data_IF_493763242956
#
_entry.id   IF_493763242956
#
_cell.length_a   1.000
_cell.length_b   1.000
_cell.length_c   1.000
_cell.angle_alpha   90.00
_cell.angle_beta   90.00
_cell.angle_gamma   90.00
#
_symmetry.space_group_name_H-M   'P 1'
#
loop_
_entity.id
_entity.type
_entity.pdbx_description
1 polymer ?
#
# COMPACT_ATOMS: atom_id res chain seq x y z
N UNK A 1 12.01 9.57 21.27
CA UNK A 1 11.07 10.14 20.86
C UNK A 1 10.93 11.62 20.37
N UNK A 2 10.88 11.73 19.61
CA UNK A 2 10.46 13.82 19.69
C UNK A 2 9.61 13.80 20.09
N UNK A 3 9.95 15.08 20.79
CA UNK A 3 8.83 15.52 21.58
C UNK A 3 7.60 16.52 20.60
N UNK A 4 8.04 16.97 18.98
CA UNK A 4 7.38 17.10 18.28
C UNK A 4 6.46 15.97 17.72
N UNK A 5 7.29 14.81 17.18
CA UNK A 5 6.41 14.04 16.99
C UNK A 5 5.25 13.57 17.77
N UNK A 6 5.50 13.23 19.19
CA UNK A 6 4.87 13.04 19.98
C UNK A 6 3.47 14.43 19.60
N UNK A 7 3.80 15.25 20.00
CA UNK A 7 2.40 16.39 20.14
C UNK A 7 2.21 16.70 18.87
N UNK A 8 2.55 16.21 17.35
CA UNK A 8 1.49 15.86 16.20
C UNK A 8 0.72 15.05 16.06
N UNK A 9 1.31 13.42 16.63
CA UNK A 9 0.55 12.40 16.75
C UNK A 9 -0.69 12.84 17.46
N UNK A 10 -0.67 13.31 18.76
CA UNK A 10 -1.50 13.52 19.70
C UNK A 10 -2.37 14.79 19.06
N UNK A 11 -2.20 15.86 18.17
CA UNK A 11 -3.07 16.79 17.56
C UNK A 11 -4.00 15.57 16.19
N UNK A 12 -2.99 15.05 15.93
CA UNK A 12 -3.77 13.77 14.64
C UNK A 12 -4.98 12.88 15.03
N UNK A 13 -4.56 12.35 16.69
CA UNK A 13 -5.80 11.41 17.30
C UNK A 13 -6.73 12.67 17.56
N UNK A 14 -6.49 13.40 18.23
CA UNK A 14 -8.24 14.38 18.32
C UNK A 14 -8.39 15.03 17.24
N UNK A 15 -7.92 14.72 16.21
CA UNK A 15 -9.06 15.69 15.14
C UNK A 15 -9.39 13.93 14.42
N UNK A 16 -8.88 13.15 14.62
CA UNK A 16 -9.32 11.94 14.23
C UNK A 16 -11.18 11.29 15.41
N UNK A 17 -10.32 11.29 16.69
CA UNK A 17 -11.81 11.23 17.91
C UNK A 17 -12.82 12.30 17.47
N UNK A 18 -12.52 13.54 17.04
CA UNK A 18 -14.04 14.30 16.55
C UNK A 18 -14.25 13.28 15.27
N UNK A 19 -13.87 13.19 14.46
CA UNK A 19 -14.90 12.52 13.63
C UNK A 19 -15.04 11.35 13.62
N UNK A 20 -14.84 9.79 14.64
CA UNK A 20 -15.50 9.11 14.58
C UNK A 20 -16.34 8.83 16.04
N UNK A 21 -16.70 7.84 16.54
CA UNK A 21 -17.38 7.97 17.63
C UNK A 21 -17.34 6.77 18.70
N UNK A 22 -16.53 6.46 19.27
CA UNK A 22 -16.89 5.41 20.73
C UNK A 22 -15.34 4.86 19.84
N UNK A 23 -14.50 4.97 19.39
CA UNK A 23 -13.39 4.60 18.84
C UNK A 23 -11.88 4.60 19.12
N UNK A 24 -12.26 5.64 20.79
CA UNK A 24 -10.82 6.06 20.67
C UNK A 24 -9.74 4.87 21.56
N UNK A 25 -10.10 3.50 22.06
CA UNK A 25 -9.13 2.86 21.79
C UNK A 25 -8.51 2.04 20.61
N UNK A 26 -9.16 2.32 19.52
CA UNK A 26 -8.48 1.93 18.08
C UNK A 26 -7.80 3.12 17.63
N UNK A 27 -8.33 4.09 17.99
CA UNK A 27 -7.79 5.18 17.46
C UNK A 27 -6.17 5.61 18.40
N UNK A 28 -6.11 5.36 19.74
CA UNK A 28 -4.83 4.82 20.68
C UNK A 28 -3.98 3.86 19.89
N UNK A 29 -4.32 2.70 19.71
CA UNK A 29 -3.77 1.75 19.10
C UNK A 29 -3.23 2.13 17.84
N UNK A 30 -4.10 2.47 16.81
CA UNK A 30 -3.16 2.92 15.40
C UNK A 30 -2.04 3.65 15.80
N UNK A 31 -2.35 4.81 16.78
CA UNK A 31 -1.08 5.67 16.73
C UNK A 31 -0.30 5.28 17.33
N UNK A 32 -0.08 3.97 18.79
CA UNK A 32 0.95 3.80 19.02
C UNK A 32 1.54 2.65 17.85
N UNK A 33 0.44 1.68 17.41
CA UNK A 33 0.92 0.78 15.77
C UNK A 33 2.14 1.75 14.88
N UNK A 34 1.58 2.98 14.90
CA UNK A 34 2.45 3.33 13.96
C UNK A 34 3.77 4.03 14.90
N UNK A 35 4.08 4.67 15.43
CA UNK A 35 4.97 4.88 16.32
C UNK A 35 6.08 3.71 16.43
N UNK A 36 5.63 2.65 17.04
CA UNK A 36 6.35 1.71 17.62
C UNK A 36 7.10 0.41 16.71
N UNK A 37 6.18 0.45 14.81
CA UNK A 37 6.37 -0.03 13.99
C UNK A 37 5.65 -1.32 14.45
N UNK A 38 4.34 -1.69 15.02
CA UNK A 38 3.76 -2.96 15.55
C UNK A 38 2.58 -2.95 14.80
N UNK A 39 2.55 -4.39 14.52
CA UNK A 39 1.07 -4.57 13.52
C UNK A 39 -0.18 -5.06 14.88
N UNK A 40 -1.71 -4.34 13.90
CA UNK A 40 -2.64 -4.39 14.70
C UNK A 40 -3.73 -5.20 14.13
N UNK A 41 -4.08 -6.08 15.21
CA UNK A 41 -5.78 -6.78 14.86
C UNK A 41 -6.38 -6.57 15.36
N UNK A 42 -7.64 -6.06 14.56
CA UNK A 42 -8.52 -5.77 15.23
C UNK A 42 -9.81 -6.55 15.02
N UNK A 43 -10.65 -6.90 15.91
CA UNK A 43 -11.64 -8.00 15.74
C UNK A 43 -13.22 -6.68 16.24
N UNK A 44 -14.32 -7.45 15.18
CA UNK A 44 -15.11 -7.03 14.94
C UNK A 44 -16.10 -7.22 14.16
N UNK A 45 -17.55 -6.80 14.16
CA UNK A 45 -18.27 -7.00 12.93
C UNK A 45 -18.05 -5.79 12.01
N UNK A 46 -18.69 -6.57 10.59
CA UNK A 46 -18.78 -5.59 9.36
C UNK A 46 -19.58 -4.15 9.58
N UNK A 47 -19.16 -3.04 9.29
CA UNK A 47 -19.82 -1.90 9.33
C UNK A 47 -19.43 -0.55 10.91
N UNK A 48 -18.44 -1.53 11.68
CA UNK A 48 -17.77 -0.89 12.87
C UNK A 48 -16.87 0.16 12.60
N UNK A 49 -16.57 1.01 11.37
CA UNK A 49 -15.99 1.81 10.66
C UNK A 49 -14.27 1.47 11.34
N UNK A 50 -13.87 0.19 11.15
CA UNK A 50 -12.44 0.05 11.43
C UNK A 50 -11.78 0.67 10.08
N UNK A 51 -11.73 0.36 9.04
CA UNK A 51 -11.12 0.50 7.85
C UNK A 51 -11.13 2.46 7.62
N UNK A 52 -12.32 2.67 8.01
CA UNK A 52 -13.01 4.62 8.41
C UNK A 52 -11.91 4.77 8.67
N UNK A 53 -11.27 4.41 10.35
CA UNK A 53 -10.11 4.56 11.17
C UNK A 53 -8.76 4.69 10.54
N UNK A 54 -8.51 3.94 10.20
CA UNK A 54 -7.53 3.30 9.19
C UNK A 54 -7.11 4.60 8.36
N UNK A 55 -8.41 4.71 7.83
CA UNK A 55 -7.66 5.58 6.30
C UNK A 55 -7.83 7.07 6.66
N UNK A 56 -8.78 7.63 8.02
CA UNK A 56 -7.97 8.79 8.42
C UNK A 56 -7.08 8.98 8.92
N UNK A 57 -6.25 8.30 9.78
CA UNK A 57 -5.17 8.44 9.94
C UNK A 57 -4.36 8.38 8.74
N UNK A 58 -4.26 7.66 7.58
CA UNK A 58 -3.35 7.68 6.25
C UNK A 58 -3.22 9.03 5.92
N UNK A 59 -4.89 9.32 5.44
CA UNK A 59 -5.26 10.77 4.61
C UNK A 59 -4.97 12.16 5.86
N UNK A 60 -4.06 11.70 6.69
CA UNK A 60 -3.08 13.22 7.61
C UNK A 60 -1.40 12.32 7.63
N UNK A 61 -1.51 11.62 6.36
CA UNK A 61 0.18 11.20 6.65
C UNK A 61 0.84 11.53 5.12
N UNK A 62 1.18 12.80 4.74
CA UNK A 62 1.94 13.16 3.46
C UNK A 62 2.80 12.09 3.01
N UNK A 63 2.75 11.76 2.21
CA UNK A 63 3.82 10.79 1.21
C UNK A 63 3.79 9.22 1.65
N UNK A 64 2.86 9.13 2.44
CA UNK A 64 2.36 7.41 3.30
C UNK A 64 1.46 6.88 1.67
N UNK A 65 2.17 5.59 1.12
CA UNK A 65 1.50 5.16 0.44
C UNK A 65 0.70 3.68 1.47
N UNK A 66 -0.55 3.31 1.02
CA UNK A 66 -1.05 2.59 1.44
C UNK A 66 -1.36 1.46 0.56
N UNK A 67 -1.41 0.09 1.12
CA UNK A 67 -2.20 -1.17 -0.06
C UNK A 67 -3.52 -1.63 1.08
N UNK A 68 -4.67 -1.44 0.73
CA UNK A 68 -5.77 -1.86 1.41
C UNK A 68 -6.43 -3.27 0.35
N UNK A 69 -7.02 -4.16 1.31
CA UNK A 69 -7.39 -5.39 0.20
C UNK A 69 -8.17 -5.65 1.41
N UNK A 70 -9.85 -6.70 0.62
CA UNK A 70 -10.44 -7.32 1.26
C UNK A 70 -9.49 -9.21 1.02
N UNK A 71 -9.63 -10.19 1.95
CA UNK A 71 -9.14 -11.36 1.82
C UNK A 71 -9.81 -12.32 1.59
N UNK A 72 -9.53 -13.64 0.23
CA UNK A 72 -10.59 -13.94 0.19
C UNK A 72 -9.27 -15.38 -0.43
N UNK A 73 -10.64 -16.41 -0.19
CA UNK A 73 -9.93 -17.79 -1.21
C UNK A 73 -9.38 -17.84 -2.28
N UNK A 74 -10.17 -17.01 -3.17
CA UNK A 74 -9.60 -16.37 -4.67
C UNK A 74 -8.12 -15.54 -4.84
N UNK A 75 -8.32 -14.72 -3.65
CA UNK A 75 -7.35 -13.85 -3.74
C UNK A 75 -6.12 -13.93 -4.35
N UNK A 76 -5.27 -13.65 -5.37
CA UNK A 76 -4.66 -13.69 -5.77
C UNK A 76 -2.99 -12.97 -5.50
N UNK A 77 -1.86 -13.58 -5.33
CA UNK A 77 -0.96 -13.32 -4.78
C UNK A 77 -0.37 -12.73 -5.50
N UNK A 78 -0.17 -12.52 -6.57
CA UNK A 78 0.47 -11.54 -7.74
C UNK A 78 -0.14 -10.17 -7.65
N UNK A 79 -1.70 -10.05 -6.90
CA UNK A 79 -2.62 -9.07 -6.92
C UNK A 79 -2.45 -8.65 -5.61
N UNK A 80 -1.66 -9.30 -4.76
CA UNK A 80 -1.42 -8.31 -3.62
C UNK A 80 0.56 -7.99 -3.25
N UNK A 81 1.27 -8.86 -3.49
CA UNK A 81 2.78 -8.62 -3.67
C UNK A 81 3.47 -8.32 -5.09
N UNK A 82 2.58 -8.15 -5.97
CA UNK A 82 3.07 -7.89 -7.67
C UNK A 82 3.32 -9.26 -8.15
N UNK A 83 3.20 -8.71 -9.67
CA UNK A 83 4.00 -9.96 -10.23
C UNK A 83 5.15 -9.75 -11.19
N UNK A 84 5.66 -11.12 -11.86
CA UNK A 84 6.54 -10.92 -12.14
C UNK A 84 6.79 -10.20 -13.82
N UNK A 85 8.29 -9.61 -13.43
CA UNK A 85 8.13 -8.70 -15.31
C UNK A 85 9.11 -9.32 -15.73
N UNK A 86 8.32 -9.88 -16.89
CA UNK A 86 9.02 -10.81 -18.01
C UNK A 86 9.57 -10.31 -19.07
N UNK A 87 9.52 -8.34 -19.06
CA UNK A 87 10.30 -7.74 -20.44
C UNK A 87 11.49 -7.51 -20.09
N UNK A 88 12.25 -8.08 -18.85
CA UNK A 88 13.51 -8.02 -18.89
C UNK A 88 14.41 -8.89 -18.99
N UNK A 89 13.50 -10.43 -19.31
CA UNK A 89 14.24 -11.27 -19.90
C UNK A 89 14.29 -11.68 -21.73
N UNK A 90 13.56 -10.61 -22.14
CA UNK A 90 13.46 -10.44 -23.41
C UNK A 90 14.26 -9.46 -23.91
N UNK A 91 15.34 -10.38 -25.50
CA UNK A 91 16.61 -9.27 -25.86
C UNK A 91 16.15 -8.15 -25.94
N UNK A 92 16.47 -7.40 -25.55
CA UNK A 92 16.27 -5.68 -25.40
C UNK A 92 15.11 -5.28 -25.02
N UNK A 93 14.64 -5.77 -23.58
CA UNK A 93 14.04 -5.44 -23.36
C UNK A 93 14.65 -4.69 -21.88
N UNK A 94 13.41 -3.82 -21.50
CA UNK A 94 13.45 -2.69 -20.65
C UNK A 94 12.65 -2.93 -19.42
N UNK A 95 12.76 -3.50 -17.79
CA UNK A 95 11.74 -3.38 -17.09
C UNK A 95 11.02 -1.80 -17.38
N UNK A 96 9.36 -1.94 -16.77
CA UNK A 96 8.75 -1.33 -16.86
C UNK A 96 8.95 0.10 -15.61
N UNK A 97 9.04 -0.15 -14.65
CA UNK A 97 9.66 0.68 -13.61
C UNK A 97 10.75 1.30 -14.55
N UNK A 98 11.90 0.60 -14.72
CA UNK A 98 12.98 1.41 -14.96
C UNK A 98 13.09 2.87 -16.11
N UNK A 99 11.49 2.40 -17.09
CA UNK A 99 11.22 3.27 -18.13
C UNK A 99 10.44 4.30 -17.57
N UNK A 100 9.67 4.29 -16.60
CA UNK A 100 8.87 5.30 -16.14
C UNK A 100 9.42 5.53 -14.65
N UNK A 101 10.96 5.34 -14.00
CA UNK A 101 11.08 5.87 -13.02
C UNK A 101 12.74 6.94 -13.87
N UNK A 102 13.01 6.64 -15.55
CA UNK A 102 14.30 7.27 -15.87
C UNK A 102 14.12 8.65 -16.83
N UNK A 103 14.13 9.84 -16.13
CA UNK A 103 13.72 10.76 -16.35
C UNK A 103 14.17 11.03 -18.12
N UNK A 104 15.28 10.92 -18.39
CA UNK A 104 15.82 11.24 -19.57
C UNK A 104 14.65 10.46 -20.50
N UNK A 105 14.48 9.30 -20.53
CA UNK A 105 13.82 8.63 -20.88
C UNK A 105 11.81 9.22 -21.12
N UNK A 106 11.61 9.45 -20.18
CA UNK A 106 10.15 9.91 -19.77
C UNK A 106 10.00 11.84 -20.70
N UNK A 107 11.20 12.42 -20.95
CA UNK A 107 11.88 13.69 -21.51
C UNK A 107 11.68 13.53 -23.12
N UNK A 108 12.27 12.92 -23.87
CA UNK A 108 12.57 11.69 -25.05
C UNK A 108 11.51 11.45 -25.60
N UNK A 109 10.78 10.62 -24.60
CA UNK A 109 9.11 9.73 -24.91
C UNK A 109 8.25 11.02 -25.22
N UNK A 110 8.05 12.23 -24.35
CA UNK A 110 7.32 13.16 -24.33
C UNK A 110 7.33 14.31 -25.60
N UNK A 111 8.48 14.31 -26.03
CA UNK A 111 8.92 15.32 -27.18
C UNK A 111 8.44 13.91 -28.51
N UNK A 112 9.08 12.73 -28.30
CA UNK A 112 8.83 12.16 -29.39
C UNK A 112 7.16 12.40 -30.06
N UNK A 113 6.13 12.33 -28.56
CA UNK A 113 4.62 12.10 -28.51
C UNK A 113 4.35 13.90 -28.55
N UNK A 114 4.76 14.16 -28.67
CA UNK A 114 4.72 16.01 -29.95
C UNK A 114 4.95 15.76 -31.27
N UNK A 115 6.27 15.63 -31.06
CA UNK A 115 6.82 15.08 -32.53
C UNK A 115 5.43 14.56 -33.76
N UNK A 116 5.18 13.56 -33.02
CA UNK A 116 3.89 12.71 -33.48
C UNK A 116 2.76 13.48 -33.78
N UNK A 117 2.15 14.07 -32.78
CA UNK A 117 1.16 14.61 -32.81
C UNK A 117 1.18 15.75 -33.92
N UNK A 118 2.40 16.99 -34.42
CA UNK A 118 2.61 17.82 -35.44
C UNK A 118 2.27 17.36 -36.33
N UNK A 119 3.21 15.98 -36.60
CA UNK A 119 3.21 15.36 -38.01
C UNK A 119 1.63 15.09 -38.74
N UNK A 120 0.92 14.68 -37.84
CA UNK A 120 -0.18 13.53 -38.26
C UNK A 120 -1.43 14.78 -37.83
N UNK A 121 -1.02 16.19 -37.72
CA UNK A 121 -1.84 17.49 -38.43
C UNK A 121 -1.36 17.85 -39.88
N UNK A 122 -0.50 17.15 -40.08
CA UNK A 122 -0.11 17.58 -41.60
C UNK A 122 0.87 18.31 -42.00
N UNK A 123 1.63 18.75 -41.46
CA UNK A 123 3.16 19.05 -41.45
C UNK A 123 3.97 18.29 -41.27
N UNK A 124 4.45 17.86 -42.88
CA UNK A 124 5.44 17.34 -43.39
C UNK A 124 6.86 17.33 -42.66
N UNK A 125 6.89 18.96 -42.46
CA UNK A 125 8.17 19.05 -41.97
C UNK A 125 9.26 18.63 -40.57
N UNK A 126 8.12 17.94 -40.15
CA UNK A 126 8.59 16.96 -39.03
C UNK A 126 8.86 15.58 -39.20
N UNK A 127 8.86 15.40 -40.27
CA UNK A 127 9.32 13.73 -40.63
C UNK A 127 10.72 13.68 -40.41
N UNK A 128 11.78 14.33 -40.65
CA UNK A 128 13.23 13.72 -40.75
C UNK A 128 13.38 14.08 -38.66
N UNK A 129 12.94 15.09 -37.94
CA UNK A 129 13.10 15.57 -37.27
C UNK A 129 12.16 13.70 -36.03
N UNK A 130 11.18 13.50 -36.53
CA UNK A 130 10.64 12.32 -35.95
C UNK A 130 11.39 11.38 -36.23
N UNK A 131 11.88 10.88 -37.14
CA UNK A 131 13.01 10.01 -37.30
C UNK A 131 14.60 10.03 -36.29
N UNK A 132 14.83 11.10 -36.52
CA UNK A 132 15.96 11.33 -35.80
C UNK A 132 16.01 10.66 -34.04
N UNK A 133 14.49 11.65 -33.67
CA UNK A 133 13.75 11.06 -32.11
C UNK A 133 13.60 9.75 -31.79
N UNK A 134 12.99 9.22 -32.74
CA UNK A 134 12.31 7.62 -32.40
C UNK A 134 14.13 7.35 -32.29
N UNK A 135 15.10 7.25 -33.24
CA UNK A 135 16.64 6.74 -33.19
C UNK A 135 16.62 6.88 -32.51
N UNK A 136 17.52 7.64 -31.71
CA UNK A 136 17.41 8.61 -30.32
C UNK A 136 16.91 7.86 -29.25
N UNK A 137 15.55 7.48 -28.75
CA UNK A 137 14.70 6.88 -28.00
C UNK A 137 15.07 5.46 -28.18
N UNK A 138 15.24 4.79 -29.30
CA UNK A 138 15.84 3.65 -29.74
C UNK A 138 16.80 3.23 -28.96
N UNK A 139 17.57 4.05 -29.47
CA UNK A 139 19.26 3.93 -28.91
C UNK A 139 19.22 3.70 -27.29
N UNK A 140 18.62 5.01 -26.47
CA UNK A 140 18.95 5.18 -25.18
C UNK A 140 18.17 3.66 -24.74
N UNK A 141 16.69 3.36 -25.10
CA UNK A 141 16.04 2.42 -24.42
C UNK A 141 17.40 1.00 -25.01
N UNK A 142 17.23 0.77 -26.00
CA UNK A 142 18.77 -0.40 -25.64
C UNK A 142 19.97 0.08 -25.06
N UNK A 143 20.55 1.25 -24.73
CA UNK A 143 21.66 0.85 -23.53
C UNK A 143 20.82 1.31 -22.20
N UNK A 144 19.84 1.15 -21.72
CA UNK A 144 18.57 0.78 -20.41
C UNK A 144 18.89 -0.81 -20.36
N UNK A 145 18.48 -1.31 -21.58
CA UNK A 145 18.56 -2.95 -21.89
C UNK A 145 19.41 -3.23 -21.32
N UNK A 146 21.01 -2.98 -21.98
CA UNK A 146 22.17 -3.52 -21.61
C UNK A 146 22.63 -3.17 -19.95
N UNK A 147 21.91 -2.08 -19.34
CA UNK A 147 22.54 -1.51 -18.06
C UNK A 147 21.22 -2.93 -16.86
N UNK A 148 19.96 -3.03 -17.62
CA UNK A 148 19.20 -3.35 -16.30
C UNK A 148 18.34 -5.02 -17.11
N UNK A 149 18.94 -5.08 -18.16
CA UNK A 149 18.14 -6.43 -18.91
C UNK A 149 18.78 -7.62 -18.16
N UNK A 150 18.18 -9.07 -18.35
CA UNK A 150 18.60 -10.28 -18.41
C UNK A 150 18.27 -10.46 -17.00
N UNK A 151 17.93 -9.60 -16.02
CA UNK A 151 17.05 -10.16 -14.45
C UNK A 151 16.00 -9.84 -14.48
N UNK A 152 14.78 -10.88 -13.84
CA UNK A 152 13.63 -10.55 -14.09
C UNK A 152 13.57 -9.79 -12.55
N UNK A 153 12.64 -9.13 -12.60
CA UNK A 153 12.20 -8.21 -11.87
C UNK A 153 10.53 -8.23 -11.30
N UNK A 154 10.17 -8.09 -10.02
CA UNK A 154 9.04 -7.87 -9.45
C UNK A 154 8.38 -6.30 -9.38
N UNK A 155 6.80 -6.02 -9.96
CA UNK A 155 6.56 -5.08 -10.06
C UNK A 155 5.44 -4.78 -9.03
N UNK A 156 5.95 -3.77 -8.10
CA UNK A 156 5.35 -4.05 -6.61
C UNK A 156 4.73 -2.55 -6.68
N UNK A 157 4.29 -1.57 -7.89
CA UNK A 157 3.85 -0.63 -7.76
C UNK A 157 2.26 -0.80 -7.46
N UNK A 158 2.19 0.06 -6.08
CA UNK A 158 0.72 -0.22 -5.89
C UNK A 158 0.19 -1.27 -5.12
N UNK A 159 1.07 -2.31 -4.91
CA UNK A 159 1.45 -3.43 -3.90
C UNK A 159 1.48 -3.59 -2.66
N UNK A 160 1.32 -4.36 -1.97
CA UNK A 160 1.24 -4.77 -0.70
C UNK A 160 3.32 -4.11 -0.15
N UNK A 161 4.19 -4.67 -1.50
CA UNK A 161 5.64 -4.40 -1.20
C UNK A 161 5.77 -3.13 -1.73
N UNK A 162 5.14 -2.03 -1.94
CA UNK A 162 5.34 -0.87 -2.25
C UNK A 162 4.64 0.40 -1.03
N UNK A 163 3.94 -0.41 -0.21
CA UNK A 163 3.34 0.54 0.39
C UNK A 163 3.94 0.78 2.10
N UNK A 164 3.53 1.91 3.08
CA UNK A 164 4.34 1.83 3.94
C UNK A 164 3.31 1.60 5.20
N UNK A 165 1.73 1.45 4.84
CA UNK A 165 0.66 1.02 5.41
C UNK A 165 -0.07 0.47 4.70
N UNK A 166 -0.04 -1.55 5.43
CA UNK A 166 -1.30 -2.37 5.10
C UNK A 166 -2.18 -2.47 5.36
N UNK A 167 -3.43 -2.65 5.36
CA UNK A 167 -4.55 -3.02 5.80
C UNK A 167 -5.14 -4.14 5.10
N UNK A 168 -5.31 -5.59 5.61
CA UNK A 168 -6.13 -6.69 5.24
C UNK A 168 -7.01 -6.88 5.86
N UNK A 169 -8.24 -6.15 5.43
CA UNK A 169 -9.99 -6.88 5.98
C UNK A 169 -9.76 -8.28 5.64
N UNK A 170 -10.50 -9.22 6.91
CA UNK A 170 -10.85 -11.08 6.70
C UNK A 170 -9.48 -11.57 6.58
N UNK A 171 -8.64 -11.15 7.42
CA UNK A 171 -7.44 -11.76 7.05
C UNK A 171 -7.16 -13.29 6.75
N UNK A 172 -8.20 -14.05 7.92
CA UNK A 172 -8.03 -15.67 7.65
C UNK A 172 -8.79 -16.50 7.12
N UNK A 173 -9.52 -15.11 5.80
CA UNK A 173 -10.18 -15.90 4.45
C UNK A 173 -8.78 -16.14 3.59
N UNK A 174 -8.14 -15.69 3.87
CA UNK A 174 -7.15 -15.88 2.65
C UNK A 174 -6.66 -17.37 2.59
N UNK A 175 -6.21 -17.87 1.24
CA UNK A 175 -5.46 -19.32 0.72
C UNK A 175 -4.38 -19.69 1.69
N UNK A 176 -4.05 -20.26 1.71
CA UNK A 176 -2.26 -20.99 2.80
C UNK A 176 -1.10 -20.60 1.87
N UNK A 177 -1.18 -20.25 0.65
CA UNK A 177 -0.28 -19.52 0.22
C UNK A 177 0.16 -18.25 0.13
N UNK A 178 -0.83 -17.63 0.06
CA UNK A 178 -1.20 -16.16 0.90
C UNK A 178 -0.75 -15.71 2.06
N UNK A 179 -1.20 -16.68 3.28
CA UNK A 179 -0.94 -16.61 4.69
C UNK A 179 0.69 -17.33 5.08
N UNK A 180 1.29 -17.67 4.18
CA UNK A 180 2.53 -18.04 4.42
C UNK A 180 3.59 -16.87 3.84
N UNK A 181 3.09 -16.64 2.84
CA UNK A 181 3.83 -14.90 2.06
C UNK A 181 3.69 -14.44 3.29
N UNK A 182 2.38 -13.75 3.40
CA UNK A 182 2.04 -12.86 4.80
C UNK A 182 3.03 -12.94 6.07
N UNK A 183 3.22 -14.26 6.61
CA UNK A 183 3.83 -14.53 7.57
C UNK A 183 5.66 -13.99 7.30
N UNK A 184 6.02 -14.07 6.31
CA UNK A 184 6.92 -13.74 6.02
C UNK A 184 7.03 -12.11 5.82
N UNK A 185 6.38 -11.44 5.21
CA UNK A 185 5.84 -10.02 5.21
C UNK A 185 5.90 -9.67 6.69
N UNK A 186 5.51 -10.00 7.15
CA UNK A 186 4.90 -9.49 8.82
C UNK A 186 6.38 -10.13 9.72
N UNK A 187 6.94 -10.33 9.45
CA UNK A 187 8.18 -10.82 10.71
C UNK A 187 8.89 -10.52 9.78
N UNK A 188 9.42 -10.77 8.74
CA UNK A 188 11.02 -10.16 8.25
C UNK A 188 10.81 -8.90 7.48
N UNK A 189 9.73 -8.09 7.39
CA UNK A 189 9.63 -7.16 6.35
C UNK A 189 10.30 -7.63 4.49
N UNK A 190 9.74 -8.15 3.93
CA UNK A 190 10.44 -9.02 3.10
C UNK A 190 9.23 -10.27 2.21
N UNK A 191 9.55 -9.89 1.03
CA UNK A 191 8.25 -10.92 -0.24
C UNK A 191 9.60 -11.61 -0.93
N UNK A 192 9.73 -12.83 -0.94
CA UNK A 192 10.72 -13.60 -2.13
C UNK A 192 9.61 -14.26 -3.19
N UNK A 193 9.89 -14.34 -3.98
CA UNK A 193 9.19 -14.78 -5.36
C UNK A 193 10.28 -15.44 -6.54
N UNK A 194 10.44 -16.43 -7.03
CA UNK A 194 11.25 -17.43 -7.87
C UNK A 194 12.86 -16.71 -7.47
N UNK A 195 13.14 -16.62 -6.39
CA UNK A 195 14.66 -16.37 -5.94
C UNK A 195 15.14 -15.03 -6.03
N UNK A 196 14.29 -13.72 -6.35
CA UNK A 196 14.35 -12.44 -6.07
C UNK A 196 13.34 -11.78 -4.49
N UNK A 197 14.57 -11.00 -3.60
CA UNK A 197 13.97 -11.20 -2.60
C UNK A 197 13.65 -9.70 -2.46
N UNK A 198 12.52 -8.85 -2.36
CA UNK A 198 12.44 -7.74 -1.90
C UNK A 198 12.28 -7.20 -0.84
N UNK A 199 12.54 -6.47 -0.09
CA UNK A 199 12.22 -5.29 1.27
C UNK A 199 11.07 -4.82 0.95
N UNK A 200 10.24 -4.87 1.99
CA UNK A 200 8.77 -4.21 2.70
C UNK A 200 8.95 -3.25 3.09
N UNK A 201 8.83 -1.85 2.74
CA UNK A 201 8.61 -0.56 3.78
C UNK A 201 7.88 -0.62 4.59
N UNK A 202 7.04 -1.57 4.89
CA UNK A 202 5.69 -1.10 5.42
C UNK A 202 6.23 -0.84 6.95
N UNK A 203 5.59 -0.12 7.59
CA UNK A 203 5.71 0.43 8.80
C UNK A 203 4.70 -0.48 9.87
N UNK A 204 3.43 -0.86 9.39
CA UNK A 204 2.60 -1.17 10.28
C UNK A 204 1.65 -2.17 9.32
N UNK A 205 1.57 -3.34 9.85
CA UNK A 205 0.05 -4.14 8.74
C UNK A 205 -0.69 -3.69 10.38
N UNK A 206 -2.04 -3.77 9.17
CA UNK A 206 -3.43 -3.49 9.70
C UNK A 206 -4.29 -4.54 9.72
N UNK A 207 -4.65 -5.47 10.25
CA UNK A 207 -5.61 -6.51 9.97
C UNK A 207 -6.86 -6.56 10.46
N UNK A 208 -8.40 -6.76 10.10
CA UNK A 208 -9.78 -6.91 10.42
C UNK A 208 -10.03 -8.23 10.69
N UNK A 209 -10.93 -8.79 11.41
CA UNK A 209 -11.82 -10.10 10.87
C UNK A 209 -12.81 -9.50 11.85
N UNK A 210 -14.47 -10.08 11.70
CA UNK A 210 -15.32 -10.26 12.58
C UNK A 210 -15.27 -11.69 13.69
N UNK A 211 -14.62 -12.11 13.64
CA UNK A 211 -14.51 -13.83 13.74
C UNK A 211 -12.75 -13.82 14.30
N UNK A 212 -12.94 -14.89 15.26
CA UNK A 212 -11.18 -15.35 16.22
C UNK A 212 -11.17 -16.63 15.76
N UNK A 213 -10.54 -17.09 14.47
CA UNK A 213 -9.95 -18.83 14.09
C UNK A 213 -10.20 -19.49 16.10
N UNK A 214 -10.80 -20.78 15.71
CA UNK A 214 -10.63 -21.45 16.42
C UNK A 214 -9.36 -22.34 16.64
N UNK A 215 -8.21 -21.76 17.21
CA UNK A 215 -6.78 -22.64 17.36
C UNK A 215 -6.79 -24.19 17.80
N UNK A 216 -7.93 -24.93 18.87
CA UNK A 216 -8.41 -26.06 18.83
C UNK A 216 -8.35 -26.59 17.97
N UNK A 217 -9.12 -26.68 16.70
CA UNK A 217 -9.57 -27.23 15.75
C UNK A 217 -8.20 -27.37 14.69
N UNK A 218 -7.94 -28.63 14.57
CA UNK A 218 -6.72 -28.62 13.29
C UNK A 218 -6.45 -27.84 12.45
N UNK A 219 -7.80 -27.87 11.32
CA UNK A 219 -8.21 -26.89 10.30
C UNK A 219 -7.42 -25.33 10.44
N UNK A 220 -8.03 -24.41 11.41
CA UNK A 220 -7.76 -22.89 11.66
C UNK A 220 -6.61 -23.59 12.84
N UNK A 221 -5.88 -24.00 13.06
CA UNK A 221 -4.47 -24.22 14.04
C UNK A 221 -3.31 -23.87 13.34
N UNK A 222 -3.50 -23.32 12.11
CA UNK A 222 -2.58 -22.95 10.95
C UNK A 222 -2.40 -21.45 11.00
N UNK A 223 -3.53 -21.26 11.47
CA UNK A 223 -3.46 -19.53 10.86
C UNK A 223 -3.18 -18.81 12.41
N UNK A 224 -3.38 -19.64 13.53
CA UNK A 224 -2.68 -19.12 14.98
C UNK A 224 -0.97 -18.64 14.72
N UNK A 225 -0.24 -18.75 14.02
CA UNK A 225 1.39 -18.00 13.71
C UNK A 225 0.93 -16.97 13.34
N UNK A 226 0.34 -16.57 12.52
CA UNK A 226 -0.40 -14.68 11.36
C UNK A 226 -0.91 -14.58 12.83
N UNK A 227 -2.06 -14.92 13.52
CA UNK A 227 -2.17 -14.46 14.48
C UNK A 227 -1.40 -13.78 15.80
N UNK A 228 -0.42 -14.39 16.13
CA UNK A 228 0.40 -14.29 16.78
C UNK A 228 1.45 -12.99 16.32
N UNK A 229 1.47 -13.09 15.56
CA UNK A 229 2.08 -11.65 14.53
C UNK A 229 1.69 -10.21 15.28
N UNK A 230 0.38 -10.33 15.40
CA UNK A 230 -0.18 -8.60 15.39
C UNK A 230 0.06 -8.67 16.91
N UNK A 231 0.74 -7.69 16.98
CA UNK A 231 1.46 -7.49 18.84
C UNK A 231 0.13 -6.76 19.67
N UNK A 232 -0.85 -6.05 18.91
CA UNK A 232 -1.72 -5.20 19.28
C UNK A 232 -2.55 -5.71 19.05
N UNK A 233 -3.59 -5.63 19.85
CA UNK A 233 -5.12 -6.66 19.21
C UNK A 233 -6.03 -5.40 20.13
N UNK A 234 -7.13 -5.33 19.29
CA UNK A 234 -8.24 -4.41 19.63
C UNK A 234 -9.66 -5.26 19.70
N UNK A 235 -10.54 -5.05 20.29
CA UNK A 235 -11.97 -5.27 20.11
C UNK A 235 -12.68 -4.25 19.81
N UNK A 236 -13.51 -3.63 18.70
CA UNK A 236 -14.59 -2.98 18.26
C UNK A 236 -15.90 -3.68 18.88
N UNK A 237 -17.01 -2.90 19.22
CA UNK A 237 -18.56 -3.30 19.29
C UNK A 237 -19.03 -1.76 18.86
N UNK A 238 -20.37 -2.69 18.59
CA UNK A 238 -21.22 -1.48 18.09
C UNK A 238 -21.52 -0.55 19.01
N UNK A 239 -21.44 1.19 18.39
CA UNK A 239 -21.60 2.29 19.15
C UNK A 239 -23.15 1.87 19.33
N UNK A 240 -23.41 2.23 21.19
CA UNK A 240 -24.58 1.92 21.84
C UNK A 240 -24.88 3.12 22.68
N UNK A 241 -23.96 4.06 22.36
CA UNK A 241 -25.31 5.40 22.50
C UNK A 241 -26.03 6.30 22.04
N UNK A 242 -26.92 6.44 22.38
CA UNK A 242 -27.69 6.95 21.35
C UNK A 242 -27.07 8.53 20.68
N UNK A 243 -26.59 9.48 21.17
CA UNK A 243 -26.40 10.95 21.01
C UNK A 243 -25.13 10.49 19.98
N UNK A 244 -24.20 9.33 19.98
CA UNK A 244 -22.93 8.91 19.42
C UNK A 244 -23.58 9.01 17.88
N UNK A 245 -24.76 7.79 17.64
CA UNK A 245 -25.50 7.36 16.86
C UNK A 245 -26.17 8.71 15.83
N UNK A 246 -26.89 9.80 16.73
CA UNK A 246 -27.19 10.58 15.75
C UNK A 246 -26.43 11.80 15.49
N UNK A 247 -24.83 11.52 16.85
CA UNK A 247 -23.75 12.43 15.56
C UNK A 247 -22.82 11.59 14.36
N UNK A 248 -22.88 10.32 14.28
CA UNK A 248 -23.06 9.44 13.42
C UNK A 248 -23.66 9.85 11.55
N UNK A 249 -24.70 10.19 12.07
CA UNK A 249 -25.46 9.99 10.91
C UNK A 249 -25.75 11.61 10.15
N UNK A 250 -25.19 12.98 11.43
CA UNK A 250 -25.03 13.86 10.82
C UNK A 250 -23.89 14.20 10.07
N UNK A 251 -22.46 13.77 10.58
CA UNK A 251 -21.48 13.47 9.93
C UNK A 251 -21.33 13.23 8.68
N UNK A 252 -22.13 12.04 8.39
CA UNK A 252 -22.17 11.59 6.75
C UNK A 252 -22.56 12.63 5.62
N UNK A 253 -22.76 13.87 6.15
CA UNK A 253 -23.12 15.32 5.08
C UNK A 253 -21.80 16.17 5.53
N UNK A 254 -21.18 16.20 6.16
CA UNK A 254 -19.46 16.76 6.01
C UNK A 254 -18.73 16.23 5.78
N UNK A 255 -18.05 16.59 4.58
CA UNK A 255 -16.67 16.36 4.28
C UNK A 255 -15.34 16.99 5.26
N UNK A 256 -14.68 15.63 5.51
CA UNK A 256 -13.41 16.15 6.74
C UNK A 256 -12.65 17.01 6.18
N UNK A 257 -12.44 17.61 7.28
CA UNK A 257 -11.31 19.04 6.84
C UNK A 257 -10.09 18.06 7.47
N UNK A 258 -8.92 17.51 7.50
CA UNK A 258 -7.67 16.49 8.02
C UNK A 258 -6.27 17.37 7.89
N UNK A 259 -5.92 17.86 9.18
CA UNK A 259 -4.64 18.20 9.19
C UNK A 259 -3.32 17.65 8.52
N UNK A 260 -2.80 17.54 7.43
CA UNK A 260 -2.13 16.67 7.15
C UNK A 260 -0.22 16.70 7.85
N UNK A 261 0.50 15.57 8.59
CA UNK A 261 1.48 15.65 8.89
C UNK A 261 2.26 15.14 7.72
N UNK A 262 3.27 15.54 7.70
CA UNK A 262 4.43 14.95 6.96
C UNK A 262 5.07 13.56 7.33
N UNK A 263 4.76 12.79 6.36
CA UNK A 263 4.75 10.96 6.46
C UNK A 263 6.86 11.09 6.96
N UNK A 264 7.64 11.68 6.22
CA UNK A 264 9.02 11.62 7.12
C UNK A 264 8.94 11.64 8.48
N UNK A 265 8.13 12.18 9.26
CA UNK A 265 8.36 11.91 11.03
C UNK A 265 7.98 10.89 11.29
N UNK A 266 7.27 9.96 10.60
CA UNK A 266 7.09 8.61 10.83
C UNK A 266 8.14 7.49 10.46
N UNK A 267 8.85 8.09 9.84
CA UNK A 267 10.37 7.26 8.90
C UNK A 267 11.80 7.66 9.39
N UNK A 268 12.49 8.61 10.21
CA UNK A 268 12.93 8.84 11.23
C UNK A 268 13.33 8.29 12.96
#
# INVERSE_FOLDING_TARGET
>A
MDQALRDKMCARMREVQTQVAERDELIEVIAIALLTRKNVFVLGDTGQAKSAVINLFRDGLTGARQFERLMSKQADEEALFGRLDLSSLIPGGVPEEILEEDALYQEMRRDLETLVLNYRRGDASFGQQLELATTELERYRKALSELHGGEPRIITKGKLPDSHIVFLDEIFKASDGILNALLTALNERRYTNEGKTIHIPTISFFSASNEIPNFTNPEEKILKPLYDRFELKVVTEYVEDRAARLKILKQKQAAPHLAHAPAEILFR
#
